data_IF_857475994192
#
_entry.id   IF_857475994192
#
_cell.length_a   1.000
_cell.length_b   1.000
_cell.length_c   1.000
_cell.angle_alpha   90.00
_cell.angle_beta   90.00
_cell.angle_gamma   90.00
#
_symmetry.space_group_name_H-M   'P 1'
#
loop_
_entity.id
_entity.type
_entity.pdbx_description
1 polymer ?
#
# COMPACT_ATOMS: atom_id res chain seq x y z
N UNK A 1 -2.02 -1.15 -4.63
CA UNK A 1 -2.68 -0.77 -5.84
C UNK A 1 -3.43 0.66 -5.48
N UNK A 2 -3.43 1.66 -6.53
CA UNK A 2 -3.38 3.14 -6.44
C UNK A 2 -3.11 3.62 -7.92
N UNK A 3 -3.70 4.51 -7.68
CA UNK A 3 -3.81 6.09 -8.77
C UNK A 3 -2.79 6.95 -8.45
N UNK A 4 -2.15 7.41 -9.48
CA UNK A 4 -0.88 8.72 -9.25
C UNK A 4 -1.39 9.46 -10.28
N UNK A 5 -1.11 10.62 -10.08
CA UNK A 5 -1.44 11.83 -11.58
C UNK A 5 -0.32 12.44 -11.26
N UNK A 6 -0.42 12.82 -12.54
CA UNK A 6 0.58 14.08 -12.94
C UNK A 6 -0.15 15.56 -13.27
N UNK A 7 0.38 16.67 -12.18
CA UNK A 7 -0.28 17.81 -12.71
C UNK A 7 0.16 18.73 -14.13
N UNK A 8 -0.15 19.76 -14.07
CA UNK A 8 0.11 20.41 -15.26
C UNK A 8 2.27 20.65 -15.56
N UNK A 9 2.72 20.40 -14.27
CA UNK A 9 4.14 20.92 -14.47
C UNK A 9 4.89 19.71 -14.53
N UNK A 10 3.64 18.53 -14.49
CA UNK A 10 4.47 16.63 -14.75
C UNK A 10 4.90 16.20 -13.00
N UNK A 11 4.75 17.23 -12.33
CA UNK A 11 4.84 16.58 -11.09
C UNK A 11 4.11 15.29 -10.70
N UNK A 12 4.60 14.53 -9.73
CA UNK A 12 3.59 13.63 -9.67
C UNK A 12 2.60 14.24 -8.27
N UNK A 13 1.19 14.46 -8.20
CA UNK A 13 0.84 14.66 -7.06
C UNK A 13 -0.89 13.36 -6.91
N UNK A 14 -1.55 13.20 -5.52
CA UNK A 14 -2.52 12.19 -5.24
C UNK A 14 -3.46 12.70 -5.60
N UNK A 15 -3.93 14.25 -5.85
CA UNK A 15 -4.91 15.16 -6.05
C UNK A 15 -5.31 14.97 -7.49
N UNK A 16 -6.83 14.51 -7.77
CA UNK A 16 -7.16 14.46 -8.94
C UNK A 16 -7.54 15.75 -9.76
N UNK A 17 -8.07 16.80 -8.76
CA UNK A 17 -8.25 17.88 -8.68
C UNK A 17 -7.27 18.61 -9.73
N UNK A 18 -6.15 18.35 -9.12
CA UNK A 18 -4.41 18.90 -10.11
C UNK A 18 -4.28 18.12 -11.13
N UNK A 19 -4.97 17.17 -11.33
CA UNK A 19 -4.33 16.20 -11.92
C UNK A 19 -4.73 16.99 -13.64
N UNK A 20 -3.32 16.93 -14.47
CA UNK A 20 -4.06 16.98 -15.69
C UNK A 20 -3.86 15.51 -16.69
N UNK A 21 -3.34 14.87 -15.83
CA UNK A 21 -2.81 12.86 -16.36
C UNK A 21 -3.03 12.39 -15.57
N UNK A 22 -2.99 11.18 -15.67
CA UNK A 22 -2.89 9.54 -15.31
C UNK A 22 -1.93 9.04 -14.87
N UNK A 23 -1.24 9.19 -14.61
CA UNK A 23 0.50 9.02 -14.72
C UNK A 23 0.72 7.34 -14.75
N UNK A 24 -0.08 6.41 -13.34
CA UNK A 24 -0.33 4.78 -13.13
C UNK A 24 -1.13 5.05 -12.50
N UNK A 25 -2.35 3.72 -12.76
CA UNK A 25 -2.89 3.27 -12.37
C UNK A 25 -2.64 1.61 -12.50
N UNK A 26 -2.92 1.36 -10.83
CA UNK A 26 -2.90 -0.31 -10.95
C UNK A 26 -3.66 -0.70 -10.06
N UNK A 27 -5.08 -0.05 -9.79
CA UNK A 27 -6.15 -0.07 -9.03
C UNK A 27 -6.83 -1.72 -10.17
N UNK A 28 -7.31 -2.50 -8.83
CA UNK A 28 -8.00 -3.56 -9.26
C UNK A 28 -9.88 -3.49 -9.91
N UNK A 29 -9.56 -3.70 -11.06
CA UNK A 29 -10.84 -3.92 -12.09
C UNK A 29 -11.83 -4.64 -11.29
N UNK A 30 -13.29 -4.38 -11.25
CA UNK A 30 -14.15 -5.53 -10.48
C UNK A 30 -13.99 -6.65 -10.86
N UNK A 31 -13.59 -6.98 -12.12
CA UNK A 31 -13.89 -8.71 -12.22
C UNK A 31 -12.59 -9.18 -12.47
N UNK A 32 -11.23 -7.87 -12.06
CA UNK A 32 -10.11 -8.55 -12.10
C UNK A 32 -9.62 -9.30 -11.32
N UNK A 33 -9.06 -10.74 -11.55
CA UNK A 33 -7.88 -11.86 -10.50
C UNK A 33 -6.77 -11.16 -11.04
N UNK A 34 -6.01 -10.63 -10.02
CA UNK A 34 -4.32 -10.84 -9.73
C UNK A 34 -3.49 -11.32 -9.47
N UNK A 35 -2.70 -12.20 -10.32
CA UNK A 35 -1.66 -12.45 -9.27
C UNK A 35 -0.40 -12.10 -9.56
N UNK A 36 -0.09 -11.68 -8.53
CA UNK A 36 1.53 -11.60 -8.21
C UNK A 36 2.65 -12.56 -7.23
N UNK A 37 3.41 -12.83 -7.65
CA UNK A 37 4.76 -13.87 -7.46
C UNK A 37 5.64 -13.28 -6.93
N UNK A 38 5.99 -13.94 -5.25
CA UNK A 38 6.92 -13.16 -4.56
C UNK A 38 8.20 -13.93 -4.59
N UNK A 39 9.55 -13.64 -4.65
CA UNK A 39 10.35 -14.91 -4.44
C UNK A 39 11.23 -14.06 -2.82
N UNK A 40 11.51 -15.18 -1.57
CA UNK A 40 12.02 -15.01 -0.75
C UNK A 40 13.64 -15.73 -0.83
N UNK A 41 14.76 -15.25 -0.64
CA UNK A 41 15.98 -16.23 -0.15
C UNK A 41 15.96 -16.55 0.91
N UNK A 42 16.23 -17.82 0.76
CA UNK A 42 16.39 -18.62 2.10
C UNK A 42 17.27 -18.70 3.13
N UNK A 43 16.97 -18.17 3.99
CA UNK A 43 17.78 -17.75 5.34
C UNK A 43 19.16 -18.86 5.55
N UNK A 44 20.31 -18.75 5.83
CA UNK A 44 21.49 -19.25 6.33
C UNK A 44 20.60 -20.14 7.15
N UNK A 45 21.15 -21.17 8.14
CA UNK A 45 21.24 -21.87 9.11
C UNK A 45 19.97 -21.48 9.96
N UNK A 46 19.03 -21.88 9.05
CA UNK A 46 17.64 -22.60 9.53
C UNK A 46 16.82 -23.27 9.30
N UNK A 47 15.88 -24.24 9.99
CA UNK A 47 15.20 -25.30 8.75
C UNK A 47 13.97 -25.07 8.78
N UNK A 48 13.89 -23.90 9.09
CA UNK A 48 12.14 -23.44 8.48
C UNK A 48 12.34 -21.42 8.68
N UNK A 49 11.47 -20.87 7.64
CA UNK A 49 11.34 -19.62 7.87
C UNK A 49 9.79 -19.64 8.00
N UNK A 50 9.08 -18.87 8.24
CA UNK A 50 7.67 -17.78 7.86
C UNK A 50 7.72 -16.85 6.86
N UNK A 51 6.91 -17.09 5.61
CA UNK A 51 6.45 -16.12 4.98
C UNK A 51 5.16 -15.63 5.00
N UNK A 52 5.22 -14.60 5.79
CA UNK A 52 4.08 -13.70 5.54
C UNK A 52 3.59 -12.64 4.27
N UNK A 53 2.34 -12.79 4.26
CA UNK A 53 1.79 -12.03 2.83
C UNK A 53 0.88 -11.20 2.80
N UNK A 54 0.52 -10.01 3.26
CA UNK A 54 -0.43 -9.29 3.91
C UNK A 54 -0.94 -8.25 2.78
N UNK A 55 -2.73 -8.12 2.16
CA UNK A 55 -2.91 -7.47 1.58
C UNK A 55 -3.71 -6.31 2.34
N UNK A 56 -3.70 -4.98 2.66
CA UNK A 56 -4.00 -3.75 3.19
C UNK A 56 -4.39 -2.68 2.37
N UNK A 57 -5.43 -2.25 2.46
CA UNK A 57 -5.82 -0.59 2.33
C UNK A 57 -4.97 0.28 2.44
N UNK A 58 -3.88 0.65 2.02
CA UNK A 58 -2.79 1.99 2.27
C UNK A 58 -3.17 3.22 3.48
N UNK A 59 -3.27 3.43 4.12
CA UNK A 59 -2.88 4.96 4.96
C UNK A 59 -3.52 5.84 3.79
N UNK A 60 -3.78 6.71 4.01
CA UNK A 60 -3.97 8.03 3.71
C UNK A 60 -2.56 8.82 3.68
N UNK A 61 -2.38 9.06 2.28
CA UNK A 61 -1.68 9.40 1.55
C UNK A 61 -1.33 11.18 1.30
N UNK A 62 -0.01 11.48 0.87
CA UNK A 62 0.12 13.32 0.75
C UNK A 62 1.06 13.87 0.85
N UNK A 63 1.14 15.05 0.36
CA UNK A 63 2.10 16.31 0.96
C UNK A 63 1.40 16.73 2.47
N UNK A 64 3.15 16.67 2.99
CA UNK A 64 2.80 16.86 4.86
C UNK A 64 2.08 18.04 5.04
N UNK A 65 1.24 19.28 4.18
CA UNK A 65 0.78 19.98 4.34
C UNK A 65 -0.90 19.77 4.64
N UNK A 66 -1.24 19.04 3.78
CA UNK A 66 -2.45 18.12 3.65
C UNK A 66 -3.01 17.18 4.61
N UNK A 67 -1.72 16.55 5.18
CA UNK A 67 -1.55 15.27 6.23
C UNK A 67 -2.07 16.07 7.18
N UNK A 68 -1.15 17.01 7.96
CA UNK A 68 -1.13 17.73 9.40
C UNK A 68 -2.47 18.72 9.40
N UNK A 69 -3.06 19.09 8.17
CA UNK A 69 -4.67 19.51 7.71
C UNK A 69 -5.46 18.37 8.59
N UNK A 70 -5.50 17.30 7.94
CA UNK A 70 -6.47 16.16 7.86
C UNK A 70 -6.15 15.58 9.92
N UNK A 71 -4.97 15.57 10.12
CA UNK A 71 -4.90 14.74 10.99
C UNK A 71 -5.23 15.96 12.26
N UNK A 72 -5.06 17.78 12.11
CA UNK A 72 -5.77 18.48 13.14
C UNK A 72 -7.29 18.46 13.24
N UNK A 73 -7.47 18.08 11.96
CA UNK A 73 -9.36 17.92 12.03
C UNK A 73 -9.99 16.68 12.53
N UNK A 74 -8.92 15.50 12.65
CA UNK A 74 -9.34 14.19 13.33
C UNK A 74 -9.45 14.06 15.21
N UNK A 75 -10.36 13.72 15.60
CA UNK A 75 -10.66 13.74 16.76
C UNK A 75 -9.73 12.91 17.59
N UNK A 76 -9.17 11.59 16.65
CA UNK A 76 -8.05 10.86 17.00
C UNK A 76 -6.94 11.24 16.74
N UNK A 77 -6.31 11.98 15.35
CA UNK A 77 -5.00 12.52 14.78
C UNK A 77 -4.60 10.97 14.31
N UNK A 78 -3.44 10.97 14.45
CA UNK A 78 -2.38 10.35 13.87
C UNK A 78 -2.96 8.41 14.18
N UNK A 79 -3.60 8.64 15.09
CA UNK A 79 -4.82 7.37 15.65
C UNK A 79 -5.71 6.87 14.95
N UNK A 80 -6.51 7.78 13.97
CA UNK A 80 -7.08 7.78 13.36
C UNK A 80 -7.21 6.69 12.43
N UNK A 81 -8.16 5.91 12.23
CA UNK A 81 -8.05 5.09 10.82
C UNK A 81 -7.63 5.16 9.75
N UNK A 82 -7.59 6.91 9.15
CA UNK A 82 -7.28 7.47 7.76
C UNK A 82 -6.18 6.71 7.61
N UNK A 83 -4.94 6.91 9.44
CA UNK A 83 -3.41 7.01 8.50
C UNK A 83 -3.16 5.66 9.24
N UNK A 84 -4.10 4.56 9.15
CA UNK A 84 -3.88 3.59 9.65
C UNK A 84 -4.07 2.49 8.08
N UNK A 85 -3.02 1.59 8.11
CA UNK A 85 -3.20 0.58 7.08
C UNK A 85 -4.12 -0.51 7.91
N UNK A 86 -5.56 -0.64 6.91
CA UNK A 86 -6.29 -1.72 7.24
C UNK A 86 -6.33 -2.93 6.68
N UNK A 87 -6.07 -3.99 7.52
CA UNK A 87 -5.71 -5.83 6.83
C UNK A 87 -6.92 -5.86 6.30
N UNK A 88 -7.31 -6.08 5.06
CA UNK A 88 -7.95 -6.98 3.53
C UNK A 88 -7.90 -8.79 4.01
N UNK A 89 -6.66 -8.80 3.65
CA UNK A 89 -6.20 -10.52 3.83
C UNK A 89 -4.75 -10.73 3.99
N UNK A 90 -4.59 -11.45 5.32
CA UNK A 90 -3.26 -11.95 5.56
C UNK A 90 -3.15 -13.63 5.18
N UNK A 91 -1.66 -14.27 4.55
CA UNK A 91 -1.43 -15.47 4.95
C UNK A 91 0.21 -15.37 5.84
N UNK A 92 -0.22 -16.55 6.27
CA UNK A 92 1.07 -16.84 6.57
C UNK A 92 1.35 -18.72 6.71
N UNK A 93 2.53 -18.91 6.42
CA UNK A 93 3.27 -20.26 5.67
C UNK A 93 4.46 -20.34 6.18
N UNK A 94 4.77 -21.41 7.35
CA UNK A 94 5.80 -22.28 7.45
C UNK A 94 6.47 -23.08 6.49
N UNK A 95 7.34 -22.70 5.51
CA UNK A 95 8.71 -22.91 5.05
C UNK A 95 9.38 -23.79 5.65
N UNK A 96 9.34 -24.97 5.44
CA UNK A 96 10.72 -25.75 5.55
C UNK A 96 12.07 -25.61 4.16
N UNK A 97 13.10 -25.17 5.14
CA UNK A 97 14.14 -24.87 4.79
C UNK A 97 14.69 -26.49 4.35
N UNK A 98 15.06 -26.92 2.87
CA UNK A 98 15.22 -28.52 3.30
C UNK A 98 15.57 -29.15 4.10
N UNK A 99 15.20 -30.44 3.75
CA UNK A 99 16.31 -31.27 4.26
C UNK A 99 17.89 -31.31 3.33
#
# INVERSE_FOLDING_TARGET
YGRTYQDAQGQPTIFDFEAVKVAEDTVLKPEETREETFTFHTPKDTKTFDVEVGLNYAPLTGPASFLQRVEAESSQGSQDPAFQPIEIVKRTENVPVGK
#
